data_IF_889040450780
#
_entry.id   IF_889040450780
#
_cell.length_a   1.000
_cell.length_b   1.000
_cell.length_c   1.000
_cell.angle_alpha   90.00
_cell.angle_beta   90.00
_cell.angle_gamma   90.00
#
_symmetry.space_group_name_H-M   'P 1'
#
loop_
_entity.id
_entity.type
_entity.pdbx_description
1 polymer ?
#
# COMPACT_ATOMS: atom_id res chain seq x y z
N UNK A 1 -9.84 -8.02 -14.45
CA UNK A 1 -9.15 -8.49 -13.45
C UNK A 1 -8.45 -6.47 -13.30
N UNK A 2 -8.51 -6.21 -12.00
CA UNK A 2 -8.84 -4.22 -11.93
C UNK A 2 -7.05 -4.52 -10.94
N UNK A 3 -6.35 -3.17 -11.22
CA UNK A 3 -4.99 -3.31 -11.00
C UNK A 3 -4.62 -2.75 -9.52
N UNK A 4 -4.87 -2.84 -8.89
CA UNK A 4 -4.14 -1.64 -7.44
C UNK A 4 -2.37 -1.85 -7.08
N UNK A 5 -2.18 -0.29 -6.60
CA UNK A 5 -0.62 0.08 -6.17
C UNK A 5 -1.29 0.54 -5.18
N UNK A 6 -0.58 -0.21 -3.63
CA UNK A 6 -0.21 0.98 -2.60
C UNK A 6 0.68 1.38 -2.71
N UNK A 7 1.03 3.04 -2.06
CA UNK A 7 1.50 3.57 -2.04
C UNK A 7 2.07 4.23 -0.65
N UNK A 8 2.93 4.35 -0.04
CA UNK A 8 3.27 5.38 1.28
C UNK A 8 4.77 6.07 1.27
N UNK A 9 5.43 6.35 1.84
CA UNK A 9 6.84 7.36 1.13
C UNK A 9 8.16 6.28 0.78
N UNK A 10 8.21 5.21 1.69
CA UNK A 10 9.45 4.66 1.53
C UNK A 10 8.89 3.18 1.08
N UNK A 11 7.84 2.89 0.93
CA UNK A 11 7.46 1.22 0.32
C UNK A 11 8.36 0.04 1.51
N UNK A 12 8.55 0.29 1.93
CA UNK A 12 9.04 -0.85 2.90
C UNK A 12 8.44 -0.90 4.00
N UNK A 13 7.38 -0.18 4.56
CA UNK A 13 6.27 -1.12 5.71
C UNK A 13 5.05 -0.67 5.35
N UNK A 14 4.40 0.31 5.29
CA UNK A 14 2.49 0.47 5.17
C UNK A 14 2.32 -0.01 3.64
N UNK A 15 2.67 0.23 2.91
CA UNK A 15 2.13 0.24 1.10
C UNK A 15 2.50 -1.18 0.96
N UNK A 16 3.54 -1.89 1.12
CA UNK A 16 3.83 -3.64 0.87
C UNK A 16 3.41 -4.35 2.06
N UNK A 17 2.89 -4.05 3.10
CA UNK A 17 2.41 -4.49 4.02
C UNK A 17 0.69 -4.79 3.63
N UNK A 18 0.10 -3.17 3.19
CA UNK A 18 -0.91 -3.44 2.22
C UNK A 18 -1.17 -3.94 1.18
N UNK A 19 0.13 -4.51 0.53
CA UNK A 19 -0.03 -5.35 -0.71
C UNK A 19 -0.33 -6.58 -0.31
N UNK A 20 0.43 -7.25 0.36
CA UNK A 20 0.36 -8.16 1.26
C UNK A 20 -0.70 -9.23 1.87
N UNK A 21 -1.32 -7.78 2.43
CA UNK A 21 -2.43 -8.54 3.05
C UNK A 21 -3.75 -8.29 2.27
N UNK A 22 -3.46 -7.74 1.10
CA UNK A 22 -4.88 -7.30 0.13
C UNK A 22 -4.52 -8.35 -0.33
N UNK A 23 -3.55 -9.35 -1.27
CA UNK A 23 -3.31 -10.19 -2.02
C UNK A 23 -3.69 -11.34 -0.89
N UNK A 24 -3.68 -11.92 0.42
CA UNK A 24 -3.69 -12.39 1.09
C UNK A 24 -5.74 -12.65 1.12
N UNK A 25 -5.90 -11.36 1.02
CA UNK A 25 -7.98 -11.22 1.37
C UNK A 25 -8.43 -11.88 0.02
N UNK A 26 -7.60 -10.76 -0.90
CA UNK A 26 -8.38 -11.17 -2.25
C UNK A 26 -7.95 -13.27 -2.23
N UNK A 27 -6.72 -13.80 -2.25
CA UNK A 27 -7.07 -15.26 -2.58
C UNK A 27 -7.93 -15.94 -1.82
N UNK A 28 -8.65 -15.45 -0.32
CA UNK A 28 -8.95 -16.46 0.44
C UNK A 28 -11.05 -16.06 0.33
N UNK A 29 -11.18 -14.98 -0.59
CA UNK A 29 -12.28 -14.18 -1.02
C UNK A 29 -12.46 -14.53 -2.59
N UNK A 30 -11.67 -15.15 -2.82
CA UNK A 30 -11.64 -15.68 -4.68
C UNK A 30 -12.06 -14.81 -5.36
N UNK A 31 -11.37 -13.37 -4.79
CA UNK A 31 -11.19 -12.18 -5.80
C UNK A 31 -10.20 -11.84 -6.98
N UNK A 32 -10.00 -11.56 -7.82
CA UNK A 32 -8.87 -11.90 -9.19
C UNK A 32 -8.63 -9.94 -9.02
N UNK A 33 -7.45 -9.93 -8.24
CA UNK A 33 -6.83 -8.51 -8.25
C UNK A 33 -5.58 -8.66 -8.84
N UNK A 34 -4.92 -7.39 -9.36
CA UNK A 34 -3.04 -7.65 -9.95
C UNK A 34 -3.05 -6.09 -8.53
N UNK A 35 -2.31 -6.61 -7.88
CA UNK A 35 -1.85 -6.08 -6.07
C UNK A 35 -0.51 -5.71 -6.61
N UNK A 36 0.07 -4.65 -6.12
CA UNK A 36 1.37 -4.39 -5.53
C UNK A 36 1.61 -2.55 -5.22
N UNK A 37 3.01 -2.45 -4.99
CA UNK A 37 2.97 -1.23 -4.04
C UNK A 37 4.66 -0.55 -4.30
N UNK A 38 4.51 0.33 -3.72
CA UNK A 38 5.50 1.61 -4.52
C UNK A 38 5.45 3.00 -3.17
N UNK A 39 6.60 3.77 -3.47
CA UNK A 39 7.31 4.69 -2.18
C UNK A 39 6.78 5.86 -3.87
N UNK A 40 6.55 7.31 -2.96
CA UNK A 40 6.70 8.97 -3.42
C UNK A 40 7.79 8.78 -3.45
N UNK A 41 8.59 8.49 -2.38
CA UNK A 41 10.40 8.95 -2.23
C UNK A 41 10.80 8.01 -3.00
N UNK A 42 12.67 8.20 -3.03
CA UNK A 42 13.71 7.40 -3.52
C UNK A 42 14.16 7.07 -2.74
N UNK A 43 14.05 7.13 -1.39
CA UNK A 43 15.07 7.13 -0.17
C UNK A 43 15.31 5.47 0.24
N UNK A 44 14.45 4.49 -0.43
CA UNK A 44 15.00 2.97 0.20
C UNK A 44 14.65 2.10 -0.68
N UNK A 45 14.82 2.90 -2.25
CA UNK A 45 14.85 1.89 -3.19
C UNK A 45 15.59 0.69 -3.27
N UNK A 46 15.23 -0.37 -3.75
CA UNK A 46 16.19 -1.94 -3.20
C UNK A 46 15.83 -2.43 -2.30
N UNK A 47 15.28 -2.04 -1.05
CA UNK A 47 14.93 -2.74 0.34
C UNK A 47 14.23 -3.39 0.66
N UNK A 48 14.29 -4.29 1.32
CA UNK A 48 13.04 -5.07 1.89
C UNK A 48 12.28 -4.66 2.78
N UNK A 49 11.15 -5.52 3.01
CA UNK A 49 10.40 -5.54 3.83
C UNK A 49 11.08 -4.58 5.39
N UNK A 50 11.20 -3.29 6.13
CA UNK A 50 11.69 -3.51 7.34
C UNK A 50 11.32 -4.17 8.30
N UNK A 51 12.24 -4.68 8.75
CA UNK A 51 11.83 -5.89 9.71
C UNK A 51 10.96 -6.23 10.70
N UNK A 52 10.21 -5.13 11.55
CA UNK A 52 9.50 -5.41 12.85
C UNK A 52 7.94 -5.27 11.52
N UNK A 53 8.19 -4.81 10.28
CA UNK A 53 6.59 -4.79 9.52
C UNK A 53 6.79 -6.64 8.98
N UNK A 54 7.92 -6.99 8.89
CA UNK A 54 7.89 -8.41 8.43
C UNK A 54 7.61 -9.28 9.18
N UNK A 55 8.60 -9.03 10.43
CA UNK A 55 7.92 -9.69 11.91
C UNK A 55 5.88 -9.82 12.38
N UNK A 56 5.42 -8.54 12.16
CA UNK A 56 4.17 -8.62 12.43
C UNK A 56 3.40 -9.17 11.04
N UNK A 57 3.62 -9.21 9.56
CA UNK A 57 2.96 -9.89 8.60
C UNK A 57 3.13 -11.27 9.19
N UNK A 58 4.12 -11.35 9.52
CA UNK A 58 4.62 -13.45 9.83
C UNK A 58 3.77 -13.72 11.26
N UNK A 59 3.69 -13.31 12.08
CA UNK A 59 3.03 -13.01 13.32
C UNK A 59 1.76 -13.45 13.02
N UNK A 60 1.05 -12.73 12.19
CA UNK A 60 -0.47 -12.94 11.61
C UNK A 60 -0.80 -13.60 10.54
N UNK A 61 -0.17 -14.27 9.95
CA UNK A 61 0.15 -15.43 9.18
C UNK A 61 0.00 -14.99 7.83
N UNK A 62 0.65 -14.00 7.26
CA UNK A 62 0.40 -13.23 5.95
C UNK A 62 1.70 -13.73 5.04
N UNK A 63 1.14 -14.37 4.08
CA UNK A 63 2.64 -15.38 3.25
C UNK A 63 3.12 -13.60 2.37
N UNK A 64 4.44 -13.67 2.40
CA UNK A 64 5.01 -12.74 1.83
C UNK A 64 6.73 -13.36 1.35
N UNK A 65 7.26 -12.84 0.51
CA UNK A 65 8.58 -12.77 -0.50
C UNK A 65 9.30 -11.77 -0.14
N UNK A 66 10.66 -11.98 -0.39
CA UNK A 66 11.62 -10.51 -0.71
C UNK A 66 10.89 -9.50 -1.74
N UNK A 67 10.89 -8.52 -0.99
CA UNK A 67 10.60 -6.97 -1.79
C UNK A 67 11.56 -6.08 -1.88
N UNK A 68 11.79 -5.38 -2.84
CA UNK A 68 12.19 -4.58 -3.83
C UNK A 68 11.62 -2.89 -3.74
N UNK A 69 11.36 -2.34 -2.52
CA UNK A 69 11.26 -0.89 -2.60
C UNK A 69 11.58 -0.41 -3.87
N UNK A 70 10.56 0.57 -4.48
CA UNK A 70 10.65 1.07 -5.86
C UNK A 70 9.72 2.45 -5.23
N UNK A 71 10.13 3.66 -6.38
CA UNK A 71 9.74 4.71 -6.50
C UNK A 71 8.66 4.35 -7.64
N UNK A 72 6.72 4.92 -7.55
CA UNK A 72 6.09 4.95 -8.44
C UNK A 72 6.27 5.95 -9.60
N UNK A 73 6.05 5.55 -10.74
CA UNK A 73 6.10 6.41 -12.23
C UNK A 73 5.03 6.53 -12.89
N UNK A 74 5.27 7.67 -13.43
CA UNK A 74 3.95 7.81 -14.66
C UNK A 74 3.25 6.39 -15.61
N UNK A 75 4.42 5.69 -15.85
CA UNK A 75 3.62 4.22 -16.16
C UNK A 75 2.85 3.56 -14.83
N UNK A 76 3.28 3.95 -13.73
CA UNK A 76 2.31 3.26 -12.70
C UNK A 76 0.84 3.83 -12.81
N UNK A 77 0.72 4.95 -13.01
CA UNK A 77 -0.52 6.37 -12.86
C UNK A 77 -1.42 5.34 -14.06
N UNK A 78 -0.58 5.12 -15.07
CA UNK A 78 -1.34 5.14 -16.47
C UNK A 78 -2.01 3.33 -16.58
N UNK A 79 -0.72 2.60 -15.75
CA UNK A 79 -1.24 1.23 -15.96
C UNK A 79 -2.24 0.72 -14.52
N UNK A 80 -2.13 1.18 -13.68
CA UNK A 80 -3.17 0.84 -12.44
C UNK A 80 -4.44 1.73 -12.24
N UNK A 81 -5.44 1.06 -12.12
CA UNK A 81 -6.76 1.39 -11.79
C UNK A 81 -6.68 2.29 -10.54
N UNK A 82 -6.34 2.06 -9.60
CA UNK A 82 -6.53 2.63 -8.18
C UNK A 82 -4.77 2.84 -7.64
N UNK A 83 -5.07 4.04 -7.19
CA UNK A 83 -3.63 4.02 -6.43
C UNK A 83 -4.31 4.75 -4.84
N UNK A 84 -3.37 3.80 -4.28
CA UNK A 84 -3.93 3.73 -2.83
C UNK A 84 -3.27 4.40 -1.88
N UNK A 85 -3.16 5.67 -1.23
CA UNK A 85 -2.12 5.76 -0.72
C UNK A 85 -2.00 5.52 1.02
N UNK A 86 -1.82 6.06 1.93
CA UNK A 86 -1.57 5.82 3.87
C UNK A 86 -2.46 7.23 4.30
N UNK A 87 -1.45 8.39 3.97
CA UNK A 87 -2.21 9.65 4.66
C UNK A 87 -1.49 10.38 3.80
N UNK A 88 -2.48 11.70 4.14
CA UNK A 88 -2.39 13.27 3.56
C UNK A 88 -1.20 13.60 3.06
N UNK A 89 0.16 13.18 3.50
CA UNK A 89 1.13 13.38 3.39
C UNK A 89 1.69 12.59 1.58
N UNK A 90 1.38 11.59 1.55
CA UNK A 90 1.26 10.88 0.77
C UNK A 90 0.54 11.40 -0.88
N UNK A 91 -0.69 11.98 -0.78
CA UNK A 91 -1.48 12.38 -1.40
C UNK A 91 -1.45 13.55 -1.71
N UNK A 92 -0.81 14.45 -1.13
CA UNK A 92 -0.25 15.84 -1.96
C UNK A 92 0.67 15.15 -2.58
N UNK A 93 2.00 14.34 -2.04
CA UNK A 93 3.03 13.98 -3.01
C UNK A 93 2.67 13.21 -4.43
N UNK A 94 1.79 12.37 -3.95
CA UNK A 94 1.00 11.99 -5.51
C UNK A 94 0.58 13.26 -6.44
N UNK A 95 -0.42 14.03 -6.34
CA UNK A 95 -0.98 15.03 -7.07
C UNK A 95 0.18 15.71 -7.43
N UNK A 96 1.70 16.00 -6.34
CA UNK A 96 2.31 16.36 -7.40
C UNK A 96 3.06 15.57 -8.51
N UNK A 97 3.16 14.21 -8.58
CA UNK A 97 4.08 13.50 -9.43
C UNK A 97 3.07 13.36 -10.17
N UNK A 98 1.51 13.59 -10.42
CA UNK A 98 0.76 12.98 -11.26
C UNK A 98 -0.14 14.64 -11.73
N UNK A 99 -0.04 15.31 -11.81
CA UNK A 99 -0.84 16.49 -12.27
C UNK A 99 -1.92 16.52 -11.78
N UNK A 100 -2.31 16.09 -10.52
CA UNK A 100 -3.39 17.02 -10.13
C UNK A 100 -4.42 15.79 -10.19
N UNK A 101 -3.46 14.25 -10.51
CA UNK A 101 -4.64 13.10 -10.92
C UNK A 101 -6.03 13.07 -11.66
N UNK A 102 -5.25 13.74 -12.97
CA UNK A 102 -6.34 13.96 -14.29
C UNK A 102 -7.79 12.56 -14.29
N UNK A 103 -7.32 11.29 -14.48
CA UNK A 103 -8.08 10.51 -14.52
C UNK A 103 -8.68 10.06 -12.94
N UNK A 104 -8.69 10.71 -11.69
CA UNK A 104 -9.18 10.38 -10.53
C UNK A 104 -8.76 8.66 -9.94
N UNK A 105 -7.69 8.39 -9.91
CA UNK A 105 -6.83 7.37 -9.69
C UNK A 105 -6.63 7.53 -8.10
N UNK A 106 -6.40 8.39 -7.84
CA UNK A 106 -5.56 8.30 -6.55
C UNK A 106 -6.39 8.62 -5.04
N UNK A 107 -6.10 7.38 -4.70
CA UNK A 107 -7.13 7.55 -3.03
C UNK A 107 -6.43 7.02 -2.07
N UNK A 108 -6.90 7.39 -0.36
CA UNK A 108 -6.60 7.09 0.68
C UNK A 108 -7.26 5.75 1.07
N UNK A 109 -6.15 4.99 1.89
CA UNK A 109 -6.81 3.46 2.15
C UNK A 109 -7.99 3.95 3.61
N UNK A 110 -8.00 4.73 3.85
CA UNK A 110 -8.69 5.04 5.28
C UNK A 110 -8.90 6.57 4.90
N UNK A 111 -10.83 6.94 5.76
CA UNK A 111 -11.20 7.97 5.75
C UNK A 111 -10.37 9.16 6.59
N UNK A 112 -9.55 8.10 7.39
CA UNK A 112 -8.21 9.40 8.41
C UNK A 112 -6.86 8.65 7.97
N UNK A 113 -5.96 9.04 8.17
CA UNK A 113 -4.63 8.74 8.22
C UNK A 113 -3.98 6.96 8.81
N UNK A 114 -3.61 6.47 8.22
CA UNK A 114 -3.03 5.21 8.69
C UNK A 114 -2.06 5.56 9.46
N UNK A 115 -2.11 4.94 10.85
CA UNK A 115 -0.93 4.83 11.61
C UNK A 115 0.17 5.04 11.23
N UNK A 116 1.61 5.92 11.08
CA UNK A 116 3.39 5.27 10.27
C UNK A 116 3.58 4.85 11.61
N UNK A 117 4.09 3.57 12.26
CA UNK A 117 4.69 2.83 12.61
C UNK A 117 6.34 2.94 13.06
N UNK A 118 6.49 3.82 11.74
CA UNK A 118 8.21 4.23 11.77
C UNK A 118 8.12 5.40 12.70
N UNK A 119 7.54 5.87 12.91
CA UNK A 119 7.79 6.82 14.08
C UNK A 119 7.06 6.49 15.38
N UNK A 120 5.57 6.18 15.12
CA UNK A 120 5.56 5.39 16.90
C UNK A 120 5.88 4.10 17.26
N UNK A 121 6.19 3.59 16.42
CA UNK A 121 7.07 2.02 16.44
C UNK A 121 5.89 0.88 16.80
N UNK A 122 4.17 1.62 16.73
CA UNK A 122 3.09 1.11 16.89
C UNK A 122 2.89 0.14 15.98
N UNK A 123 3.28 -0.84 15.49
CA UNK A 123 2.91 -2.03 14.13
C UNK A 123 1.29 -2.82 14.37
N UNK A 124 1.28 -3.49 15.29
CA UNK A 124 -0.18 -3.55 16.32
C UNK A 124 -1.30 -2.65 14.91
N UNK A 125 -1.06 -1.10 15.97
CA UNK A 125 -2.23 -0.23 15.29
C UNK A 125 -1.96 -0.14 13.81
N UNK A 126 -1.14 -0.23 13.21
CA UNK A 126 -1.19 0.21 11.80
C UNK A 126 -0.87 -1.48 10.99
N UNK A 127 -1.22 -2.14 11.12
CA UNK A 127 -1.67 -3.46 10.86
C UNK A 127 -2.71 -3.08 10.79
N UNK A 128 -3.45 -3.10 11.86
CA UNK A 128 -5.12 -3.43 12.21
C UNK A 128 -5.88 -2.24 11.29
N UNK A 129 -5.08 -1.18 11.38
CA UNK A 129 -5.50 -0.11 10.40
C UNK A 129 -5.53 -0.41 8.91
N UNK A 130 -4.51 -1.11 8.04
CA UNK A 130 -4.42 -1.51 6.81
C UNK A 130 -5.48 -2.71 6.72
N UNK A 131 -5.52 -3.59 7.40
CA UNK A 131 -6.22 -4.70 7.55
C UNK A 131 -8.28 -4.09 7.62
N UNK A 132 -8.36 -3.70 8.03
CA UNK A 132 -9.43 -2.77 8.01
C UNK A 132 -9.85 -1.87 6.79
N UNK A 133 -8.89 -1.16 6.26
CA UNK A 133 -9.03 -0.33 5.41
C UNK A 133 -8.70 -1.85 3.79
N UNK A 134 -7.91 -2.43 3.65
CA UNK A 134 -7.72 -3.54 2.77
C UNK A 134 -9.04 -4.26 2.86
N UNK A 135 -9.97 -4.71 4.00
CA UNK A 135 -11.00 -5.12 4.20
C UNK A 135 -11.99 -4.59 2.83
N UNK A 136 -12.31 -2.96 3.30
CA UNK A 136 -13.33 -2.36 3.07
C UNK A 136 -13.10 -2.50 1.51
N UNK A 137 -11.96 -1.94 1.28
CA UNK A 137 -11.30 -2.04 -0.77
C UNK A 137 -12.00 -3.28 -1.39
N UNK A 138 -11.55 -4.52 -0.71
CA UNK A 138 -11.78 -5.72 -1.17
C UNK A 138 -13.59 -5.41 -1.67
N UNK A 139 -14.10 -5.46 -0.73
CA UNK A 139 -15.63 -5.41 -0.89
C UNK A 139 -15.83 -4.68 -1.55
N UNK A 140 -15.76 -3.36 -2.01
CA UNK A 140 -15.41 -2.45 -3.32
C UNK A 140 -15.11 -2.92 -4.40
N UNK A 141 -14.16 -3.11 -4.59
CA UNK A 141 -13.53 -3.96 -5.37
C UNK A 141 -13.67 -5.24 -5.73
N UNK A 142 -15.02 -6.40 -5.25
CA UNK A 142 -15.38 -7.51 -5.69
C UNK A 142 -16.72 -7.60 -6.65
#
# INVERSE_FOLDING_TARGET
MKKVLFICHGNICRSVSAEYIMKDLAKKNGVDLYVSSAATSREEIGNDIYPPAKRKLKEKGIPFSRHYARQATMSDYLSYDYLICMDENNMRNLNRMFNNDPDYKIYKLLSRDVSDPWYSNDFETAYNDINEGCKAWLERLS
#
